data_IF_285699956138
#
_entry.id   IF_285699956138
#
_cell.length_a   1.000
_cell.length_b   1.000
_cell.length_c   1.000
_cell.angle_alpha   90.00
_cell.angle_beta   90.00
_cell.angle_gamma   90.00
#
_symmetry.space_group_name_H-M   'P 1'
#
loop_
_entity.id
_entity.type
_entity.pdbx_description
1 polymer ?
#
# COMPACT_ATOMS: atom_id res chain seq x y z
N UNK A 1 -20.00 16.11 16.49
CA UNK A 1 -19.42 15.83 15.43
C UNK A 1 -18.22 15.91 14.94
N UNK A 2 -17.43 15.36 14.28
CA UNK A 2 -16.35 14.81 13.87
C UNK A 2 -15.53 16.23 12.63
N UNK A 3 -14.82 17.12 13.21
CA UNK A 3 -14.20 17.92 12.23
C UNK A 3 -13.34 17.67 11.33
N UNK A 4 -12.96 16.42 11.40
CA UNK A 4 -12.06 15.88 10.32
C UNK A 4 -11.71 14.36 10.08
N UNK A 5 -11.94 13.78 9.36
CA UNK A 5 -11.34 13.03 8.70
C UNK A 5 -10.35 12.21 8.28
N UNK A 6 -9.39 11.85 8.68
CA UNK A 6 -7.73 10.72 8.02
C UNK A 6 -8.28 9.34 8.06
N UNK A 7 -7.79 9.30 6.58
CA UNK A 7 -7.29 7.88 6.94
C UNK A 7 -6.22 7.41 6.10
N UNK A 8 -5.82 5.90 6.91
CA UNK A 8 -4.44 5.50 6.72
C UNK A 8 -4.59 4.22 6.45
N UNK A 9 -3.81 3.72 4.88
CA UNK A 9 -3.35 2.53 4.81
C UNK A 9 -2.27 1.78 4.43
N UNK A 10 -1.83 0.71 4.69
CA UNK A 10 -0.49 0.29 5.15
C UNK A 10 -0.72 -1.07 4.34
N UNK A 11 0.17 -1.22 3.50
CA UNK A 11 0.66 -2.27 2.67
C UNK A 11 -0.97 -1.88 1.43
N UNK A 12 -1.04 -3.48 1.30
CA UNK A 12 -2.35 -3.24 0.37
C UNK A 12 -3.62 -2.52 0.85
N UNK A 13 -3.56 -2.19 1.98
CA UNK A 13 -4.66 -0.90 2.76
C UNK A 13 -3.87 0.50 1.99
N UNK A 14 -2.96 0.57 1.43
CA UNK A 14 -2.24 2.13 0.68
C UNK A 14 -3.41 1.93 -0.70
N UNK A 15 -3.73 0.71 -1.14
CA UNK A 15 -4.41 0.56 -2.34
C UNK A 15 -6.00 0.72 -2.25
N UNK A 16 -6.46 -0.14 -1.37
CA UNK A 16 -7.85 0.62 -1.18
C UNK A 16 -8.24 1.70 -0.61
N UNK A 17 -7.28 2.35 0.29
CA UNK A 17 -7.99 3.94 1.01
C UNK A 17 -7.53 5.04 0.06
N UNK A 18 -6.97 4.37 -1.36
CA UNK A 18 -6.36 5.22 -2.45
C UNK A 18 -7.99 5.38 -3.06
N UNK A 19 -8.53 4.06 -3.18
CA UNK A 19 -9.84 4.25 -4.08
C UNK A 19 -11.14 4.75 -3.16
N UNK A 20 -10.48 4.90 -1.88
CA UNK A 20 -11.75 5.42 -1.02
C UNK A 20 -11.74 7.16 -1.45
N UNK A 21 -10.36 7.31 -1.18
CA UNK A 21 -10.09 9.06 -1.03
C UNK A 21 -10.46 9.71 -2.89
N UNK A 22 -9.95 8.64 -3.43
CA UNK A 22 -10.68 9.01 -4.99
C UNK A 22 -12.19 9.24 -5.10
N UNK A 23 -12.83 9.27 -4.05
CA UNK A 23 -14.18 9.12 -4.46
C UNK A 23 -15.03 9.43 -3.50
N UNK A 24 -14.70 9.85 -2.22
CA UNK A 24 -15.67 9.88 -0.88
C UNK A 24 -14.79 11.76 -0.24
N UNK A 25 -15.06 12.81 -1.05
CA UNK A 25 -14.74 14.28 -0.58
C UNK A 25 -14.53 14.26 1.09
N UNK A 26 -15.14 13.70 1.51
CA UNK A 26 -15.28 13.86 3.12
C UNK A 26 -13.83 13.53 3.70
N UNK A 27 -12.98 12.53 3.13
CA UNK A 27 -11.67 12.24 3.49
C UNK A 27 -10.64 13.36 3.36
N UNK A 28 -10.21 14.08 4.53
CA UNK A 28 -9.50 15.10 4.77
C UNK A 28 -8.31 15.07 4.75
N UNK A 29 -7.55 13.83 4.92
CA UNK A 29 -6.51 13.71 4.40
C UNK A 29 -5.92 12.54 4.38
N UNK A 30 -5.03 11.64 3.62
CA UNK A 30 -4.88 10.65 3.43
C UNK A 30 -3.57 10.21 3.80
N UNK A 31 -3.44 9.23 4.13
CA UNK A 31 -1.60 8.80 4.82
C UNK A 31 -1.94 7.20 4.30
N UNK A 32 -0.61 7.17 3.22
CA UNK A 32 -0.43 5.82 3.26
C UNK A 32 1.29 5.24 3.42
N UNK A 33 1.11 4.33 4.05
CA UNK A 33 2.75 3.16 4.08
C UNK A 33 2.87 2.67 2.97
N UNK A 34 3.55 3.26 1.85
CA UNK A 34 3.48 2.31 0.32
C UNK A 34 2.38 2.51 -0.75
N UNK A 35 2.05 3.82 -0.72
CA UNK A 35 0.84 3.48 -1.64
C UNK A 35 0.86 3.35 -2.74
N UNK A 36 0.02 2.57 -3.23
CA UNK A 36 -0.37 1.37 -4.46
C UNK A 36 -1.59 2.17 -5.63
N UNK A 37 -0.90 2.08 -6.97
CA UNK A 37 -2.00 3.04 -7.80
C UNK A 37 -2.26 2.10 -8.50
N UNK A 38 -1.27 1.30 -8.97
CA UNK A 38 -1.22 -0.57 -10.23
C UNK A 38 -1.26 -1.74 -9.36
N UNK A 39 -2.46 -2.69 -8.39
CA UNK A 39 -1.74 -3.62 -7.80
C UNK A 39 -1.71 -4.90 -8.52
N UNK A 40 -2.35 -4.83 -9.82
CA UNK A 40 -2.09 -6.00 -11.00
C UNK A 40 -0.14 -5.42 -11.82
N UNK A 41 0.15 -4.88 -12.09
CA UNK A 41 1.14 -4.08 -12.09
C UNK A 41 2.18 -4.72 -11.07
N UNK A 42 2.05 -4.28 -9.90
CA UNK A 42 2.73 -5.14 -8.82
C UNK A 42 3.36 -6.57 -8.67
N UNK A 43 2.22 -7.07 -9.24
CA UNK A 43 2.30 -8.37 -9.60
C UNK A 43 2.84 -8.80 -10.59
N UNK A 44 2.20 -8.27 -11.52
CA UNK A 44 3.44 -8.76 -12.68
C UNK A 44 4.85 -8.47 -12.43
N UNK A 45 5.53 -7.38 -12.02
CA UNK A 45 6.55 -7.41 -11.57
C UNK A 45 7.26 -8.29 -10.79
N UNK A 46 6.61 -8.88 -9.65
CA UNK A 46 6.88 -9.68 -8.60
C UNK A 46 7.03 -10.60 -9.21
N UNK A 47 5.72 -11.36 -9.67
CA UNK A 47 5.81 -12.82 -10.44
C UNK A 47 6.16 -13.07 -11.71
N UNK A 48 6.71 -12.16 -12.51
CA UNK A 48 6.72 -12.24 -14.18
C UNK A 48 5.91 -12.89 -14.64
N UNK A 49 7.09 -13.54 -15.81
CA UNK A 49 6.22 -14.60 -16.79
C UNK A 49 6.06 -15.93 -15.93
N UNK A 50 6.03 -16.57 -14.68
CA UNK A 50 5.89 -16.95 -13.68
C UNK A 50 4.23 -17.44 -13.69
N UNK A 51 3.22 -16.88 -14.23
CA UNK A 51 1.99 -16.33 -13.80
C UNK A 51 1.40 -17.34 -15.71
N UNK A 52 2.10 -17.13 -16.33
CA UNK A 52 1.40 -17.89 -17.59
C UNK A 52 1.42 -18.59 -17.66
N UNK A 53 2.14 -19.59 -16.90
CA UNK A 53 1.78 -21.13 -17.24
C UNK A 53 -0.05 -21.21 -16.53
N UNK A 54 -0.27 -22.48 -17.10
CA UNK A 54 -1.77 -23.26 -16.65
C UNK A 54 -1.61 -23.43 -15.29
N UNK A 55 -3.38 -23.15 -14.76
CA UNK A 55 -3.69 -22.89 -13.98
C UNK A 55 -3.40 -24.05 -12.95
N UNK A 56 -3.07 -25.53 -13.21
CA UNK A 56 -2.93 -26.49 -12.87
C UNK A 56 -1.50 -26.45 -12.13
N UNK A 57 -0.87 -26.20 -13.71
CA UNK A 57 0.94 -26.58 -13.07
C UNK A 57 1.27 -25.46 -12.20
N UNK A 58 0.67 -24.12 -12.08
CA UNK A 58 1.03 -23.08 -10.88
C UNK A 58 0.77 -23.51 -9.76
N UNK A 59 -0.59 -23.95 -9.45
CA UNK A 59 -0.71 -24.48 -8.35
C UNK A 59 0.06 -25.71 -8.00
N UNK A 60 0.41 -27.04 -8.44
CA UNK A 60 0.89 -28.12 -8.56
C UNK A 60 2.59 -27.23 -7.57
N UNK A 61 2.82 -26.31 -8.58
CA UNK A 61 3.95 -26.09 -8.17
C UNK A 61 4.12 -25.28 -6.66
N UNK A 62 3.14 -24.78 -7.21
CA UNK A 62 3.10 -23.50 -5.59
C UNK A 62 2.52 -24.54 -4.14
N UNK A 63 1.78 -25.66 -4.21
CA UNK A 63 1.44 -26.67 -3.32
C UNK A 63 2.57 -27.39 -3.33
N UNK A 64 3.78 -27.67 -4.32
CA UNK A 64 4.86 -28.23 -3.66
C UNK A 64 6.09 -27.49 -2.77
N UNK A 65 5.92 -26.34 -2.98
CA UNK A 65 6.53 -25.53 -2.99
C UNK A 65 6.31 -25.08 -1.27
N UNK A 66 4.38 -25.06 -1.00
CA UNK A 66 3.78 -25.01 0.52
C UNK A 66 4.43 -26.09 1.17
N UNK A 67 4.39 -27.59 1.09
CA UNK A 67 4.58 -28.46 1.60
C UNK A 67 6.07 -28.28 2.37
N UNK A 68 7.01 -27.80 1.45
CA UNK A 68 8.34 -27.76 1.88
C UNK A 68 8.74 -26.23 2.84
N UNK A 69 8.23 -25.63 2.63
CA UNK A 69 7.71 -24.29 3.65
C UNK A 69 6.09 -23.92 4.11
N UNK A 70 6.28 -23.74 5.79
CA UNK A 70 4.78 -23.63 5.93
C UNK A 70 4.81 -22.03 5.56
N UNK A 71 5.79 -21.28 6.22
CA UNK A 71 5.19 -19.92 6.11
C UNK A 71 4.28 -19.48 4.17
N UNK A 72 5.24 -20.17 3.37
CA UNK A 72 4.94 -19.75 2.22
C UNK A 72 3.22 -20.93 2.11
N UNK A 73 3.14 -21.35 2.52
CA UNK A 73 1.62 -22.35 2.18
C UNK A 73 1.03 -21.37 3.01
N UNK A 74 1.25 -20.67 3.97
CA UNK A 74 0.08 -19.64 4.74
C UNK A 74 -0.03 -18.48 3.94
N UNK A 75 1.04 -18.10 3.38
CA UNK A 75 0.61 -16.66 2.41
C UNK A 75 -0.06 -17.18 1.09
N UNK A 76 0.10 -18.13 0.68
CA UNK A 76 -0.88 -18.98 -0.88
C UNK A 76 -1.97 -19.07 -0.15
N UNK A 77 -2.77 -19.46 0.92
CA UNK A 77 -3.92 -19.32 1.72
C UNK A 77 -4.53 -18.23 2.14
N UNK A 78 -3.94 -17.28 2.71
CA UNK A 78 -4.36 -15.60 2.65
C UNK A 78 -4.44 -15.56 1.79
N UNK A 79 -3.52 -15.25 0.64
CA UNK A 79 -4.65 -14.68 -0.98
C UNK A 79 -5.49 -15.09 -1.62
N UNK A 80 -5.49 -16.57 -1.01
CA UNK A 80 -7.12 -17.20 -1.52
C UNK A 80 -8.00 -16.87 -1.07
N UNK A 81 -7.95 -16.57 0.39
CA UNK A 81 -8.72 -16.03 1.52
C UNK A 81 -8.97 -14.89 1.16
N UNK A 82 -8.44 -13.91 1.02
CA UNK A 82 -8.65 -12.18 1.03
C UNK A 82 -9.32 -12.17 -0.44
N UNK A 83 -9.37 -12.82 -2.02
CA UNK A 83 -10.11 -12.84 -2.61
C UNK A 83 -11.23 -13.48 -2.78
N UNK A 84 -11.40 -14.49 -1.75
CA UNK A 84 -12.37 -15.02 -1.98
C UNK A 84 -12.67 -16.63 -2.88
N UNK A 85 -11.49 -16.98 -3.30
CA UNK A 85 -11.00 -17.91 -4.35
C UNK A 85 -10.48 -18.97 -4.00
N UNK A 86 -10.90 -19.94 -4.81
CA UNK A 86 -10.00 -21.72 -4.71
C UNK A 86 -8.68 -21.71 -3.90
N UNK A 87 -7.99 -20.88 -4.75
CA UNK A 87 -6.37 -20.88 -4.91
C UNK A 87 -5.57 -19.79 -4.95
N UNK A 88 -4.42 -19.35 -4.92
CA UNK A 88 -3.88 -18.19 -5.22
C UNK A 88 -3.53 -18.15 -6.25
N UNK A 89 -3.56 -18.74 -7.22
CA UNK A 89 -3.60 -18.52 -9.08
C UNK A 89 -4.86 -17.76 -9.33
N UNK A 90 -5.91 -18.30 -8.94
CA UNK A 90 -7.22 -18.07 -8.87
C UNK A 90 -7.78 -16.18 -8.36
N UNK A 91 -6.75 -16.01 -7.04
CA UNK A 91 -6.53 -14.71 -6.93
C UNK A 91 -6.32 -14.13 -7.56
N UNK A 92 -4.61 -14.30 -8.22
CA UNK A 92 -3.76 -13.04 -9.10
C UNK A 92 -4.94 -13.49 -10.26
N UNK A 93 -5.47 -14.22 -11.25
CA UNK A 93 -6.34 -13.75 -12.34
C UNK A 93 -7.25 -12.72 -11.67
N UNK A 94 -7.98 -13.17 -10.79
CA UNK A 94 -9.26 -12.03 -10.60
C UNK A 94 -8.57 -10.52 -9.86
N UNK A 95 -6.89 -10.39 -9.79
CA UNK A 95 -6.61 -9.05 -9.25
C UNK A 95 -6.57 -8.28 -10.96
N UNK A 96 -5.81 -9.61 -11.93
CA UNK A 96 -5.60 -8.74 -13.17
C UNK A 96 -6.53 -8.51 -14.46
N UNK A 97 -7.85 -9.67 -13.62
CA UNK A 97 -9.16 -9.45 -14.24
C UNK A 97 -9.71 -8.07 -13.89
N UNK A 98 -10.04 -7.89 -12.77
CA UNK A 98 -10.49 -6.71 -11.99
C UNK A 98 -10.13 -5.72 -10.91
N UNK A 99 -8.90 -5.83 -10.45
CA UNK A 99 -8.33 -4.43 -10.03
C UNK A 99 -8.03 -2.95 -11.15
N UNK A 100 -8.88 -2.19 -10.67
CA UNK A 100 -8.90 -1.02 -10.86
C UNK A 100 -7.60 -0.15 -10.58
N UNK A 101 -7.05 0.31 -11.65
CA UNK A 101 -6.25 1.36 -11.49
C UNK A 101 -6.40 3.02 -10.65
N UNK A 102 -5.89 3.18 -9.71
CA UNK A 102 -6.70 4.20 -8.82
C UNK A 102 -6.11 5.19 -9.51
N UNK A 103 -7.24 6.13 -10.15
CA UNK A 103 -6.88 8.15 -10.28
C UNK A 103 -6.67 8.81 -9.39
N UNK A 104 -5.03 8.99 -8.83
CA UNK A 104 -4.69 9.85 -7.79
C UNK A 104 -4.86 11.54 -8.67
N UNK A 105 -5.45 11.49 -9.50
CA UNK A 105 -5.75 12.99 -10.29
C UNK A 105 -7.03 13.41 -9.49
N UNK A 106 -7.86 12.44 -9.39
CA UNK A 106 -9.10 12.83 -8.16
C UNK A 106 -8.83 13.62 -7.01
N UNK A 107 -7.47 13.09 -6.40
CA UNK A 107 -7.40 12.87 -4.95
C UNK A 107 -6.91 14.44 -5.06
N UNK A 108 -7.55 14.79 -3.71
CA UNK A 108 -7.68 16.85 -3.60
C UNK A 108 -7.09 17.27 -2.26
N UNK A 109 -7.41 16.02 -1.16
CA UNK A 109 -6.92 16.23 0.10
C UNK A 109 -5.34 15.93 0.11
N UNK A 110 -4.73 16.76 1.65
CA UNK A 110 -3.44 16.48 1.67
C UNK A 110 -3.06 15.05 1.80
N UNK A 111 -1.55 14.64 1.74
CA UNK A 111 -1.19 13.23 1.62
C UNK A 111 -0.05 13.13 2.16
N UNK A 112 0.15 12.39 3.05
CA UNK A 112 1.43 11.93 3.43
C UNK A 112 1.67 9.88 3.34
N UNK A 113 2.93 10.22 2.05
CA UNK A 113 3.51 9.13 2.12
C UNK A 113 4.56 8.73 2.72
N UNK A 114 4.58 7.63 3.25
CA UNK A 114 5.84 6.88 3.81
C UNK A 114 6.24 5.45 3.17
N UNK A 115 7.98 5.38 2.89
CA UNK A 115 8.50 4.66 2.38
C UNK A 115 9.65 3.79 2.65
N UNK A 116 9.94 2.52 3.13
CA UNK A 116 11.24 2.46 3.12
C UNK A 116 12.12 2.46 2.17
N UNK A 117 13.26 2.30 2.43
CA UNK A 117 14.19 1.95 1.23
C UNK A 117 14.71 0.18 0.85
N UNK A 118 14.45 -0.16 2.40
CA UNK A 118 13.89 -1.73 2.18
C UNK A 118 12.96 -3.16 1.44
N UNK A 119 12.16 -1.92 0.86
CA UNK A 119 10.97 -2.21 -0.01
C UNK A 119 11.79 -2.59 -1.43
N UNK A 120 10.63 -3.69 -2.13
CA UNK A 120 10.85 -4.10 -3.61
C UNK A 120 10.80 -2.57 -4.18
N UNK A 121 11.46 -2.49 -5.39
CA UNK A 121 11.74 -1.85 -6.25
C UNK A 121 10.62 -0.99 -6.71
N UNK A 122 9.23 -1.99 -7.51
CA UNK A 122 8.10 -1.37 -8.09
C UNK A 122 7.33 -0.41 -6.86
N UNK A 123 7.30 -0.95 -5.31
CA UNK A 123 6.49 -0.22 -4.75
C UNK A 123 7.25 1.17 -4.27
N UNK A 124 8.71 0.80 -4.32
CA UNK A 124 9.41 2.31 -4.24
C UNK A 124 8.70 3.14 -5.30
N UNK A 125 8.87 2.43 -6.74
CA UNK A 125 8.38 3.28 -8.06
C UNK A 125 7.14 4.04 -7.80
N UNK A 126 5.69 3.19 -7.50
CA UNK A 126 5.02 3.71 -7.58
C UNK A 126 4.54 4.63 -6.79
N UNK A 127 4.90 4.72 -5.65
CA UNK A 127 5.45 5.66 -4.55
C UNK A 127 5.86 6.88 -4.82
N UNK A 128 6.45 7.32 -5.62
CA UNK A 128 7.37 8.36 -5.98
C UNK A 128 6.45 8.63 -7.07
N UNK A 129 6.06 8.20 -7.93
CA UNK A 129 5.21 8.75 -9.33
C UNK A 129 3.86 8.81 -8.85
N UNK A 130 3.43 8.76 -7.36
CA UNK A 130 1.75 9.35 -6.93
C UNK A 130 2.30 10.13 -6.09
N UNK A 131 3.61 10.43 -5.83
CA UNK A 131 3.93 11.42 -4.96
C UNK A 131 4.18 12.69 -5.94
N UNK A 132 5.18 13.30 -6.75
CA UNK A 132 5.30 13.96 -8.19
C UNK A 132 4.03 14.11 -8.49
N UNK A 133 3.46 13.42 -8.84
CA UNK A 133 2.08 13.52 -9.40
C UNK A 133 1.30 14.70 -8.57
N UNK A 134 0.74 14.11 -7.04
CA UNK A 134 0.09 14.89 -6.38
C UNK A 134 0.88 16.11 -5.63
N UNK A 135 2.21 16.14 -5.38
CA UNK A 135 2.69 17.37 -5.02
C UNK A 135 2.45 18.44 -5.96
N UNK A 136 2.60 17.93 -7.27
CA UNK A 136 2.68 19.40 -7.99
C UNK A 136 1.35 19.64 -7.96
N UNK A 137 0.37 19.40 -7.57
CA UNK A 137 -1.10 19.94 -7.64
C UNK A 137 -1.69 20.15 -6.32
N UNK A 138 -0.64 19.68 -5.40
CA UNK A 138 -1.04 19.79 -3.60
C UNK A 138 0.36 19.96 -2.82
N UNK A 139 0.41 21.06 -2.44
CA UNK A 139 2.19 21.73 -1.86
C UNK A 139 1.74 20.90 -0.54
N UNK A 140 0.74 20.48 0.05
CA UNK A 140 0.74 19.47 1.68
C UNK A 140 1.25 18.13 1.31
N UNK A 141 0.91 17.88 -0.23
CA UNK A 141 1.87 16.63 -0.23
C UNK A 141 2.81 16.10 0.19
N UNK A 142 2.85 15.55 1.39
CA UNK A 142 4.76 15.28 1.92
C UNK A 142 5.07 13.80 1.43
N UNK A 143 6.51 13.22 1.43
CA UNK A 143 6.92 11.72 1.56
C UNK A 143 7.80 11.87 2.49
N UNK A 144 7.63 10.59 3.12
CA UNK A 144 8.79 10.42 4.45
C UNK A 144 9.18 8.94 3.49
N UNK A 145 11.02 9.29 3.52
CA UNK A 145 11.59 8.07 2.99
C UNK A 145 12.55 7.75 4.62
N UNK A 146 12.37 6.62 5.01
CA UNK A 146 12.98 6.35 5.69
C UNK A 146 14.58 5.10 5.20
N UNK A 147 15.73 5.77 5.39
CA UNK A 147 16.77 4.75 5.34
C UNK A 147 16.99 3.64 6.20
N UNK A 148 17.93 3.02 6.06
CA UNK A 148 18.63 1.62 6.80
C UNK A 148 18.59 2.15 8.30
N UNK A 149 19.88 3.46 8.52
CA UNK A 149 20.38 3.77 9.47
C UNK A 149 18.76 4.15 10.22
N UNK A 150 17.82 4.67 10.38
CA UNK A 150 16.47 4.76 10.77
C UNK A 150 16.01 3.78 11.34
N UNK A 151 16.35 2.57 10.91
CA UNK A 151 16.10 1.37 11.59
C UNK A 151 14.54 0.79 10.92
N UNK A 152 13.43 1.74 9.98
CA UNK A 152 12.07 1.72 9.77
C UNK A 152 12.49 1.12 7.87
N UNK A 153 13.30 1.01 7.43
CA UNK A 153 13.58 1.15 6.30
C UNK A 153 12.48 -0.13 5.68
N UNK A 154 12.13 -1.34 6.33
CA UNK A 154 11.27 -2.32 6.06
C UNK A 154 9.93 -2.17 5.48
N UNK A 155 9.88 -2.74 4.69
CA UNK A 155 7.99 -2.79 3.99
C UNK A 155 7.29 -2.56 5.40
N UNK A 156 6.49 -1.34 4.90
CA UNK A 156 5.38 -0.70 6.22
C UNK A 156 6.38 -0.51 7.74
N UNK A 157 7.76 -0.30 7.57
CA UNK A 157 8.06 0.26 8.66
C UNK A 157 8.30 -0.70 9.79
N UNK A 158 7.56 -2.44 9.59
CA UNK A 158 7.63 -3.12 10.26
C UNK A 158 8.79 -3.26 11.68
N UNK A 159 9.48 -2.91 11.70
CA UNK A 159 10.75 -2.66 11.77
C UNK A 159 10.68 -1.53 13.05
N UNK A 160 10.17 -0.77 12.67
CA UNK A 160 10.05 0.66 13.92
C UNK A 160 8.64 1.50 13.27
N UNK A 161 7.76 0.85 14.07
CA UNK A 161 6.60 1.26 13.84
C UNK A 161 6.12 2.32 14.26
N UNK A 162 6.98 2.52 15.70
CA UNK A 162 6.85 3.57 16.80
C UNK A 162 7.39 4.75 15.42
N UNK A 163 8.53 5.47 15.34
CA UNK A 163 8.97 5.74 14.05
C UNK A 163 7.94 6.56 13.29
N UNK A 164 7.48 5.12 12.86
CA UNK A 164 6.50 5.80 11.50
C UNK A 164 5.45 6.50 12.07
N UNK A 165 4.82 6.14 13.29
CA UNK A 165 3.74 6.88 14.11
C UNK A 165 4.19 7.55 13.91
N UNK A 166 5.10 8.34 14.65
CA UNK A 166 5.24 9.41 15.43
C UNK A 166 5.15 10.89 13.96
N UNK A 167 5.99 10.20 12.80
CA UNK A 167 5.87 11.44 11.76
C UNK A 167 4.43 11.08 10.94
N UNK A 168 3.33 10.11 11.46
CA UNK A 168 2.00 10.44 11.00
C UNK A 168 1.28 11.53 11.60
N UNK A 169 1.55 11.28 13.54
CA UNK A 169 0.53 11.93 14.09
C UNK A 169 1.24 13.60 14.24
N UNK A 170 2.48 13.82 14.51
CA UNK A 170 3.30 14.95 13.82
C UNK A 170 2.39 15.81 12.79
N UNK A 171 2.77 15.03 11.55
CA UNK A 171 2.33 15.58 10.16
C UNK A 171 0.55 15.71 10.35
N UNK A 172 -0.50 14.97 11.04
CA UNK A 172 -1.87 14.88 11.26
C UNK A 172 -2.10 16.51 12.26
N UNK A 173 -1.09 16.25 13.61
CA UNK A 173 -1.03 17.66 14.60
C UNK A 173 -1.17 19.60 13.68
N UNK A 174 -0.18 19.06 12.89
CA UNK A 174 0.61 19.98 12.00
C UNK A 174 -0.76 20.46 11.18
N UNK A 175 -1.23 19.39 10.24
CA UNK A 175 -2.07 19.55 8.96
C UNK A 175 -3.53 20.31 10.18
N UNK A 176 -3.83 20.16 10.87
CA UNK A 176 -5.21 20.06 11.83
C UNK A 176 -5.06 20.85 13.19
N UNK A 177 -3.83 21.66 12.92
CA UNK A 177 -3.16 22.90 13.73
C UNK A 177 -4.08 22.22 15.74
N UNK A 178 -3.81 21.41 15.46
CA UNK A 178 -4.04 21.00 16.79
C UNK A 178 -3.06 21.20 17.76
N UNK A 179 -3.79 22.03 18.77
CA UNK A 179 -3.10 22.89 19.62
C UNK A 179 -3.30 22.53 21.01
N UNK A 180 -2.31 21.72 20.93
CA UNK A 180 -2.05 21.39 22.97
C UNK A 180 -2.25 22.75 24.02
N UNK A 181 -2.48 23.65 23.23
CA UNK A 181 -3.09 24.39 24.58
C UNK A 181 -5.02 24.48 24.86
N UNK A 182 -5.65 23.47 24.14
CA UNK A 182 -6.86 23.37 24.62
C UNK A 182 -7.39 22.51 25.91
N UNK A 183 -5.97 21.65 26.96
CA UNK A 183 -6.04 20.85 27.58
C UNK A 183 -5.85 21.67 28.84
#
# INVERSE_FOLDING_TARGET
KLNYLAIYGVSGGGYFTAQAVEKDPRIHAWIASTPIYDVAELFRKEFGSSLKAPSWLINAILKLAGNLNESANLNLKKYAWQFGTSDFKSAIDDVFNHAKIVDYQKIQCPCLFIMGKGEGAELQHQTKVIYEELKSKNQQTKLQVFEAESGADAHCQVNNLRLAHNVVFDWLDTLFEWNQSKF
#
